data_IF_150860983361
#
_entry.id   IF_150860983361
#
_cell.length_a   1.000
_cell.length_b   1.000
_cell.length_c   1.000
_cell.angle_alpha   90.00
_cell.angle_beta   90.00
_cell.angle_gamma   90.00
#
_symmetry.space_group_name_H-M   'P 1'
#
loop_
_entity.id
_entity.type
_entity.pdbx_description
1 polymer ?
#
# COMPACT_ATOMS: atom_id res chain seq x y z
N UNK A 1 -12.62 0.10 6.83
CA UNK A 1 -12.04 -0.65 8.31
C UNK A 1 -12.36 -2.09 7.72
N UNK A 2 -13.84 -2.58 7.10
CA UNK A 2 -14.31 -3.26 6.45
C UNK A 2 -14.44 -3.43 5.24
N UNK A 3 -15.14 -4.04 4.24
CA UNK A 3 -16.23 -3.62 3.50
C UNK A 3 -16.68 -3.82 3.10
N UNK A 4 -17.68 -4.31 3.81
CA UNK A 4 -18.82 -5.31 4.07
C UNK A 4 -19.33 -4.22 5.11
N UNK A 5 -18.83 -3.16 5.59
CA UNK A 5 -19.68 -2.39 6.74
C UNK A 5 -20.69 -1.16 6.38
N UNK A 6 -21.39 -1.68 7.53
CA UNK A 6 -23.09 -1.51 6.81
C UNK A 6 -23.38 0.58 6.98
N UNK A 7 -22.25 1.06 7.35
CA UNK A 7 -21.74 2.33 7.60
C UNK A 7 -21.63 3.19 6.41
N UNK A 8 -20.62 1.81 5.47
CA UNK A 8 -20.41 2.69 4.01
C UNK A 8 -21.39 3.81 3.72
N UNK A 9 -20.92 4.82 2.90
CA UNK A 9 -19.68 5.68 2.85
C UNK A 9 -18.81 6.33 4.21
N UNK A 10 -19.70 6.13 5.51
CA UNK A 10 -19.31 6.96 6.63
C UNK A 10 -18.65 6.27 7.66
N UNK A 11 -18.48 5.49 7.12
CA UNK A 11 -16.92 4.19 7.83
C UNK A 11 -15.44 4.83 8.27
N UNK A 12 -15.16 4.47 9.27
CA UNK A 12 -13.75 4.92 9.00
C UNK A 12 -12.63 4.19 7.56
N UNK A 13 -12.10 4.83 7.25
CA UNK A 13 -11.67 4.17 6.20
C UNK A 13 -10.08 4.28 7.00
N UNK A 14 -9.36 2.73 6.08
CA UNK A 14 -8.26 1.60 6.60
C UNK A 14 -7.19 1.97 5.70
N UNK A 15 -6.50 3.13 6.07
CA UNK A 15 -5.26 3.81 4.86
C UNK A 15 -3.91 2.41 4.82
N UNK A 16 -4.05 1.46 6.00
CA UNK A 16 -3.16 0.28 6.07
C UNK A 16 -3.61 -0.91 5.31
N UNK A 17 -4.92 -1.13 4.92
CA UNK A 17 -5.45 -2.09 4.67
C UNK A 17 -5.17 -1.52 2.84
N UNK A 18 -5.41 -0.76 2.76
CA UNK A 18 -5.41 0.10 1.10
C UNK A 18 -3.77 -0.16 0.82
N UNK A 19 -3.07 0.26 1.59
CA UNK A 19 -1.37 -0.07 0.82
C UNK A 19 -0.62 -1.55 1.68
N UNK A 20 -1.92 -2.31 1.73
CA UNK A 20 -1.09 -3.58 1.61
C UNK A 20 -2.59 -4.82 0.38
N UNK A 21 -3.15 -3.86 0.08
CA UNK A 21 -3.75 -4.35 -0.79
C UNK A 21 -3.29 -3.91 -2.58
N UNK A 22 -2.32 -2.44 -2.00
CA UNK A 22 -1.75 -1.84 -3.26
C UNK A 22 -0.26 -3.07 -3.46
N UNK A 23 -0.01 -3.24 -2.45
CA UNK A 23 1.14 -4.46 -2.95
C UNK A 23 0.94 -5.75 -3.22
N UNK A 24 -0.35 -5.80 -2.87
CA UNK A 24 -0.93 -7.17 -3.49
C UNK A 24 -1.10 -7.05 -5.55
N UNK A 25 -1.92 -6.13 -5.67
CA UNK A 25 -1.98 -5.89 -6.78
C UNK A 25 -0.82 -5.24 -7.66
N UNK A 26 0.44 -4.79 -7.17
CA UNK A 26 1.39 -5.34 -8.14
C UNK A 26 1.82 -6.58 -8.32
N UNK A 27 1.85 -7.36 -7.25
CA UNK A 27 2.66 -8.30 -7.08
C UNK A 27 1.57 -9.43 -8.40
N UNK A 28 0.12 -9.03 -8.09
CA UNK A 28 -0.82 -10.09 -9.37
C UNK A 28 -0.31 -9.55 -10.79
N UNK A 29 -0.37 -7.74 -10.64
CA UNK A 29 0.68 -7.96 -12.24
C UNK A 29 1.55 -8.14 -12.52
N UNK A 30 2.76 -8.85 -12.03
CA UNK A 30 3.98 -9.23 -12.08
C UNK A 30 3.70 -10.57 -12.30
N UNK A 31 2.10 -11.06 -12.11
CA UNK A 31 2.67 -12.92 -11.49
C UNK A 31 2.35 -13.24 -13.39
N UNK A 32 1.80 -12.69 -14.04
CA UNK A 32 1.50 -12.99 -15.33
C UNK A 32 1.14 -11.71 -15.86
N UNK A 33 1.99 -10.70 -16.42
CA UNK A 33 1.81 -9.36 -17.29
C UNK A 33 1.35 -9.51 -18.33
N UNK A 34 1.07 -10.63 -18.60
CA UNK A 34 -0.54 -10.84 -20.48
C UNK A 34 -1.42 -11.07 -19.73
N UNK A 35 -1.84 -11.75 -18.63
CA UNK A 35 -3.25 -12.19 -18.31
C UNK A 35 -4.12 -10.73 -18.27
N UNK A 36 -5.28 -10.97 -18.80
CA UNK A 36 -6.86 -10.01 -18.94
C UNK A 36 -7.10 -9.49 -17.56
N UNK A 37 -6.66 -8.32 -17.35
CA UNK A 37 -7.08 -7.57 -16.39
C UNK A 37 -5.69 -6.97 -15.74
N UNK A 38 -4.63 -7.36 -16.01
CA UNK A 38 -2.84 -7.39 -15.14
C UNK A 38 -2.33 -5.83 -15.20
N UNK A 39 -3.43 -5.16 -16.34
CA UNK A 39 -2.83 -3.84 -16.58
C UNK A 39 -3.94 -2.66 -15.63
N UNK A 40 -5.03 -3.59 -15.73
CA UNK A 40 -6.17 -3.25 -14.05
C UNK A 40 -5.40 -3.18 -12.75
N UNK A 41 -4.84 -4.24 -12.38
CA UNK A 41 -4.30 -4.68 -11.13
C UNK A 41 -3.28 -3.44 -10.91
N UNK A 42 -2.46 -3.03 -12.05
CA UNK A 42 -1.38 -2.27 -11.79
C UNK A 42 -1.96 -1.02 -11.63
N UNK A 43 -2.67 -0.53 -12.74
CA UNK A 43 -3.72 1.04 -12.62
C UNK A 43 -4.34 1.42 -11.20
N UNK A 44 -4.86 0.31 -10.33
CA UNK A 44 -5.18 0.36 -9.17
C UNK A 44 -4.42 0.38 -7.99
N UNK A 45 -3.01 -0.32 -8.23
CA UNK A 45 -2.16 0.14 -7.31
C UNK A 45 -1.52 1.13 -7.59
N UNK A 46 -1.45 2.04 -8.44
CA UNK A 46 -0.89 3.24 -9.01
C UNK A 46 -2.10 4.24 -8.34
N UNK A 47 -3.42 4.47 -8.77
CA UNK A 47 -3.94 5.39 -8.23
C UNK A 47 -4.31 4.96 -6.58
N UNK A 48 -4.16 3.69 -5.67
CA UNK A 48 -3.96 3.67 -4.47
C UNK A 48 -2.88 4.34 -3.60
N UNK A 49 -1.71 3.87 -4.35
CA UNK A 49 -0.45 4.61 -3.93
C UNK A 49 -0.41 6.31 -4.09
N UNK A 50 -0.92 6.81 -5.23
CA UNK A 50 -1.37 8.42 -5.46
C UNK A 50 -2.40 8.73 -4.59
N UNK A 51 -2.86 7.90 -4.12
CA UNK A 51 -4.06 8.70 -2.89
C UNK A 51 -4.03 8.36 -1.73
N UNK A 52 -2.55 7.67 -1.38
CA UNK A 52 -2.25 7.61 -0.23
C UNK A 52 -1.06 8.16 0.46
N UNK A 53 -0.61 9.52 -0.74
CA UNK A 53 0.55 10.12 -0.98
C UNK A 53 0.16 11.75 -0.71
N UNK A 54 -1.95 11.44 -0.35
CA UNK A 54 -2.10 12.79 0.11
C UNK A 54 -1.97 13.41 1.42
N UNK A 55 -1.66 14.78 1.53
CA UNK A 55 -1.75 15.45 3.22
C UNK A 55 -2.84 14.80 4.57
N UNK A 56 -3.79 14.50 3.71
CA UNK A 56 -4.70 13.69 4.11
C UNK A 56 -4.16 12.22 5.26
N UNK A 57 -3.34 11.85 4.30
CA UNK A 57 -2.87 10.09 5.19
C UNK A 57 -1.32 10.53 5.23
N UNK A 58 -0.80 11.52 5.04
CA UNK A 58 0.63 11.92 5.43
C UNK A 58 1.34 12.50 6.30
N UNK A 59 1.59 11.52 7.51
CA UNK A 59 1.73 12.35 9.10
C UNK A 59 2.40 13.32 8.68
N UNK A 60 3.82 13.15 8.21
CA UNK A 60 5.18 14.51 7.96
C UNK A 60 4.14 16.08 7.65
N UNK A 61 2.82 15.83 7.06
CA UNK A 61 2.42 16.86 6.90
C UNK A 61 2.11 17.50 7.85
N UNK A 62 1.53 16.97 8.92
CA UNK A 62 0.55 17.02 9.98
C UNK A 62 1.78 17.41 11.19
N UNK A 63 1.85 18.24 11.53
CA UNK A 63 2.05 18.62 13.05
C UNK A 63 2.21 17.80 13.89
N UNK A 64 2.80 17.88 14.57
CA UNK A 64 2.31 16.44 15.85
C UNK A 64 2.73 14.90 15.65
N UNK A 65 2.61 15.21 14.60
CA UNK A 65 2.01 13.41 14.48
C UNK A 65 3.81 12.74 13.85
N UNK A 66 4.00 11.47 14.37
CA UNK A 66 5.48 10.85 14.52
C UNK A 66 5.14 9.64 13.28
N UNK A 67 4.11 9.26 13.06
CA UNK A 67 3.98 8.07 11.72
C UNK A 67 3.87 8.44 10.59
N UNK A 68 4.18 8.10 9.82
CA UNK A 68 4.54 8.06 8.29
C UNK A 68 3.46 8.12 7.53
N UNK A 69 1.90 6.85 7.44
CA UNK A 69 0.79 6.68 6.93
C UNK A 69 -0.12 6.74 7.93
N UNK A 70 -1.38 7.93 8.24
CA UNK A 70 -2.49 8.22 9.04
C UNK A 70 -3.45 7.59 8.79
N UNK A 71 -4.40 7.31 9.05
CA UNK A 71 -5.54 6.42 9.00
C UNK A 71 -5.87 5.08 9.12
N UNK A 72 -5.15 4.47 9.43
CA UNK A 72 -4.89 3.00 9.93
C UNK A 72 -5.96 2.65 10.82
N UNK A 73 -6.32 1.41 11.07
CA UNK A 73 -7.77 1.07 11.98
C UNK A 73 -6.74 -0.28 12.64
N UNK A 74 -6.88 -0.15 14.13
CA UNK A 74 -5.99 -1.22 14.63
C UNK A 74 -6.89 -2.52 15.26
N UNK A 75 -8.40 -1.39 16.10
CA UNK A 75 -9.45 -2.46 16.12
C UNK A 75 -10.28 -1.58 16.44
N UNK A 76 -11.57 -1.23 15.12
CA UNK A 76 -12.90 -0.08 15.16
C UNK A 76 -13.62 -1.09 16.44
N UNK A 77 -13.77 -2.14 16.66
CA UNK A 77 -15.09 -2.55 17.39
C UNK A 77 -14.65 -1.79 19.06
N UNK A 78 -13.27 -2.05 19.67
CA UNK A 78 -13.03 -1.07 20.62
C UNK A 78 -12.42 0.33 20.46
N UNK A 79 -12.37 0.72 19.27
CA UNK A 79 -12.07 2.27 18.91
C UNK A 79 -10.60 2.39 19.10
N UNK A 80 -9.80 1.09 19.19
CA UNK A 80 -8.26 1.59 19.26
C UNK A 80 -7.21 1.78 18.00
N UNK A 81 -6.55 2.79 18.16
CA UNK A 81 -5.84 3.24 16.90
C UNK A 81 -6.58 3.48 15.46
N UNK A 82 -7.82 3.95 15.66
CA UNK A 82 -8.53 4.38 14.42
C UNK A 82 -8.48 5.74 14.04
N UNK A 83 -7.91 5.91 13.00
CA UNK A 83 -7.24 7.52 12.26
C UNK A 83 -5.99 7.35 12.82
N UNK A 84 -5.30 6.64 13.39
CA UNK A 84 -3.64 7.25 14.04
C UNK A 84 -2.92 6.13 12.55
N UNK A 85 -1.34 6.34 13.06
CA UNK A 85 -0.67 5.67 12.48
C UNK A 85 -0.71 4.27 12.74
N UNK A 86 -0.41 3.24 12.31
CA UNK A 86 0.25 1.97 12.65
C UNK A 86 0.84 1.16 11.69
N UNK A 87 1.64 0.33 12.56
CA UNK A 87 3.32 -0.09 12.47
C UNK A 87 3.39 -0.61 11.20
N UNK A 88 2.13 -1.30 10.57
CA UNK A 88 2.15 -2.02 9.22
C UNK A 88 1.45 -1.32 8.48
N UNK A 89 0.43 -0.15 8.49
CA UNK A 89 0.20 0.81 7.86
C UNK A 89 1.65 1.47 6.75
N UNK A 90 2.31 1.81 7.95
CA UNK A 90 3.61 2.57 7.53
C UNK A 90 4.83 1.30 6.97
N UNK A 91 4.82 0.69 7.53
CA UNK A 91 5.66 -1.06 6.35
C UNK A 91 5.28 -0.79 5.14
N UNK A 92 3.90 -1.06 4.80
CA UNK A 92 3.49 -1.67 3.25
C UNK A 92 3.12 -0.50 2.44
N UNK A 93 3.13 0.92 2.99
CA UNK A 93 2.96 1.56 2.25
C UNK A 93 4.57 2.36 1.74
N UNK A 94 5.43 1.96 2.20
CA UNK A 94 6.65 1.93 2.07
C UNK A 94 6.94 1.11 0.94
N UNK A 95 6.63 -0.24 1.42
CA UNK A 95 6.91 -1.56 0.41
C UNK A 95 6.12 -0.63 -0.93
N UNK A 96 4.72 -0.82 -1.11
CA UNK A 96 4.23 -0.36 -2.20
C UNK A 96 4.37 0.92 -2.75
N UNK A 97 5.25 2.09 -2.04
CA UNK A 97 5.68 3.48 -2.81
C UNK A 97 7.48 2.79 -3.48
N UNK A 98 8.11 2.01 -3.06
CA UNK A 98 8.90 1.57 -3.34
C UNK A 98 8.65 0.37 -4.78
N UNK A 99 7.81 -0.05 -4.71
CA UNK A 99 6.91 -1.52 -5.87
C UNK A 99 6.82 -0.26 -6.99
N UNK A 100 6.23 0.76 -6.73
CA UNK A 100 5.81 1.50 -8.19
C UNK A 100 6.78 2.30 -8.47
N UNK A 101 7.91 2.88 -7.52
CA UNK A 101 8.92 3.86 -7.84
C UNK A 101 9.51 2.40 -9.13
N UNK A 102 9.95 0.83 -8.68
CA UNK A 102 10.91 0.85 -9.28
C UNK A 102 10.12 0.38 -10.57
N UNK A 103 8.59 0.42 -10.79
CA UNK A 103 8.43 0.27 -12.48
C UNK A 103 8.74 1.08 -13.35
N UNK A 104 9.33 2.06 -13.31
CA UNK A 104 9.48 3.34 -13.90
C UNK A 104 11.57 2.65 -14.28
N UNK A 105 11.71 2.05 -13.99
CA UNK A 105 13.26 1.41 -13.99
C UNK A 105 12.97 0.40 -14.77
N UNK A 106 13.74 0.28 -16.10
CA UNK A 106 13.38 -0.69 -17.03
C UNK A 106 13.77 -2.04 -16.45
N UNK A 107 14.84 -2.52 -15.31
CA UNK A 107 15.18 -3.56 -14.59
C UNK A 107 14.54 -4.06 -14.24
N UNK A 108 12.91 -4.00 -14.16
CA UNK A 108 11.62 -4.95 -13.64
C UNK A 108 11.38 -5.98 -14.64
N UNK A 109 12.74 -6.97 -14.90
CA UNK A 109 12.26 -8.46 -15.48
C UNK A 109 11.82 -8.64 -14.91
N UNK A 110 10.35 -9.70 -15.80
CA UNK A 110 9.22 -10.45 -14.72
C UNK A 110 9.65 -11.49 -13.80
N UNK A 111 9.42 -11.33 -12.88
CA UNK A 111 9.83 -12.47 -11.69
C UNK A 111 9.49 -13.72 -12.19
N UNK A 112 10.62 -14.42 -12.49
CA UNK A 112 10.56 -15.94 -13.02
C UNK A 112 9.51 -16.81 -11.87
N UNK A 113 8.66 -17.73 -12.31
CA UNK A 113 7.97 -18.61 -11.20
C UNK A 113 8.69 -19.37 -10.41
N UNK A 114 8.34 -18.98 -9.18
CA UNK A 114 8.98 -19.42 -7.82
C UNK A 114 10.01 -17.90 -7.78
N UNK A 115 10.86 -16.96 -8.14
CA UNK A 115 11.70 -15.88 -7.82
C UNK A 115 10.66 -15.10 -6.89
N UNK A 116 10.89 -15.36 -5.76
CA UNK A 116 10.76 -13.76 -4.68
C UNK A 116 11.70 -12.72 -4.79
N UNK A 117 11.34 -11.59 -4.52
CA UNK A 117 11.70 -10.49 -5.11
C UNK A 117 12.92 -10.07 -3.81
N UNK A 118 14.19 -9.75 -4.84
CA UNK A 118 15.22 -9.78 -3.76
C UNK A 118 14.86 -8.97 -2.16
N UNK A 119 15.30 -9.42 -1.70
CA UNK A 119 15.54 -9.25 -0.19
C UNK A 119 16.15 -8.22 -0.10
N UNK A 120 15.38 -6.69 0.36
CA UNK A 120 16.21 -5.50 0.56
C UNK A 120 17.57 -5.65 1.41
N UNK A 121 18.08 -5.85 1.27
CA UNK A 121 19.93 -6.01 1.78
C UNK A 121 20.82 -6.26 0.75
N UNK A 122 21.20 -5.89 -0.21
CA UNK A 122 22.23 -6.02 -0.85
C UNK A 122 22.29 -4.50 -1.70
N UNK A 123 22.39 -3.38 -1.14
CA UNK A 123 22.54 -2.22 -1.28
C UNK A 123 24.22 -2.45 -0.94
N UNK A 124 24.59 -2.24 -2.47
CA UNK A 124 26.39 -2.27 -2.43
C UNK A 124 26.84 -0.82 -1.57
N UNK A 125 27.32 -1.10 -0.50
CA UNK A 125 27.80 0.24 0.56
C UNK A 125 29.11 0.96 -0.54
#
# INVERSE_FOLDING_TARGET
WDYGAPGIPDEPRDSSAAAIAGCGLVLLAGLDPQAEGAGGYLQAAIETGAALCDDEYLGPARAGEEGLLLGGVYHRPRGWGVGGAVMWGDYFFLELIERLLALDDDSLAPLGPGECPPRIGNLPG
#
